data_IF_030158794448
#
_entry.id   IF_030158794448
#
_cell.length_a   1.000
_cell.length_b   1.000
_cell.length_c   1.000
_cell.angle_alpha   90.00
_cell.angle_beta   90.00
_cell.angle_gamma   90.00
#
_symmetry.space_group_name_H-M   'P 1'
#
loop_
_entity.id
_entity.type
_entity.pdbx_description
1 polymer ?
#
# COMPACT_ATOMS: atom_id res chain seq x y z
N UNK A 1 14.00 -3.04 1.28
CA UNK A 1 13.25 -3.66 0.24
C UNK A 1 12.56 -2.71 -0.65
N UNK A 2 12.10 -3.07 -2.26
CA UNK A 2 11.68 -2.28 -2.74
C UNK A 2 10.16 -2.61 -2.43
N UNK A 3 9.41 -1.51 -2.21
CA UNK A 3 8.05 -1.34 -2.09
C UNK A 3 7.53 -0.35 -3.29
N UNK A 4 5.98 -1.21 -3.66
CA UNK A 4 5.29 0.21 -4.87
C UNK A 4 3.99 0.37 -4.25
N UNK A 5 3.56 1.40 -3.71
CA UNK A 5 2.41 2.04 -3.43
C UNK A 5 1.56 2.47 -4.39
N UNK A 6 0.55 1.41 -4.62
CA UNK A 6 -0.29 1.91 -5.34
C UNK A 6 -1.37 2.99 -5.13
N UNK A 7 -1.63 3.86 -5.72
CA UNK A 7 -2.70 5.08 -5.07
C UNK A 7 -2.46 6.44 -4.63
N UNK A 8 -2.12 7.35 -4.94
CA UNK A 8 -1.60 8.87 -4.34
C UNK A 8 -2.28 9.63 -3.67
N UNK A 9 -3.64 8.82 -3.01
CA UNK A 9 -4.25 9.50 -1.90
C UNK A 9 -3.41 9.81 -0.55
N UNK A 10 -3.97 10.60 0.35
CA UNK A 10 -3.64 10.86 1.32
C UNK A 10 -3.34 9.60 2.46
N UNK A 11 -3.66 8.78 2.16
CA UNK A 11 -3.05 7.48 2.56
C UNK A 11 -1.70 6.91 2.34
N UNK A 12 -2.70 6.90 0.71
CA UNK A 12 -1.14 5.83 0.27
C UNK A 12 -0.01 6.63 -0.11
N UNK A 13 -0.09 8.08 -0.05
CA UNK A 13 1.27 8.97 -0.28
C UNK A 13 2.20 9.11 1.40
N UNK A 14 0.83 8.85 2.32
CA UNK A 14 1.68 8.65 3.98
C UNK A 14 2.52 7.96 3.54
N UNK A 15 1.86 6.44 3.50
CA UNK A 15 2.65 5.03 3.44
C UNK A 15 4.17 5.54 2.63
N UNK A 16 4.10 5.83 1.41
CA UNK A 16 5.20 5.89 0.62
C UNK A 16 6.10 7.37 1.50
N UNK A 17 5.73 7.87 1.92
CA UNK A 17 6.81 9.28 2.84
C UNK A 17 6.98 8.20 3.98
N UNK A 18 6.14 7.00 4.59
CA UNK A 18 6.51 6.49 5.57
C UNK A 18 7.42 5.64 5.29
N UNK A 19 7.71 4.60 4.20
CA UNK A 19 7.81 3.54 3.98
C UNK A 19 9.86 4.23 3.61
N UNK A 20 9.45 5.33 2.82
CA UNK A 20 10.71 5.97 2.45
C UNK A 20 11.60 6.58 3.67
N UNK A 21 11.18 6.86 5.23
CA UNK A 21 11.65 7.33 6.06
C UNK A 21 12.68 6.39 6.88
N UNK A 22 12.13 5.26 7.00
CA UNK A 22 12.37 3.78 7.46
C UNK A 22 13.24 2.60 6.08
N UNK A 23 13.75 3.71 5.70
CA UNK A 23 14.90 3.10 4.35
C UNK A 23 14.44 2.11 3.31
N UNK A 24 13.26 1.98 2.75
CA UNK A 24 12.64 1.50 2.16
C UNK A 24 12.94 2.33 0.90
N UNK A 25 13.51 1.45 -0.64
CA UNK A 25 13.44 1.93 -2.08
C UNK A 25 11.97 1.92 -2.19
N UNK A 26 10.78 3.32 -2.39
CA UNK A 26 9.70 3.21 -2.73
C UNK A 26 9.28 3.79 -3.74
N UNK A 27 8.43 3.34 -4.97
CA UNK A 27 8.15 3.82 -5.54
C UNK A 27 6.25 4.33 -5.44
N UNK A 28 6.06 5.34 -6.03
CA UNK A 28 4.39 5.97 -5.54
C UNK A 28 3.90 5.77 -6.95
N UNK A 29 2.88 4.96 -7.14
CA UNK A 29 1.96 4.91 -8.23
C UNK A 29 0.68 5.65 -8.28
N UNK A 30 0.27 6.69 -8.83
CA UNK A 30 -0.79 7.26 -9.14
C UNK A 30 -1.39 7.36 -11.18
N UNK A 31 -2.30 7.09 -11.49
CA UNK A 31 -2.90 7.23 -12.94
C UNK A 31 -2.55 8.70 -12.91
N UNK A 32 -2.52 9.08 -14.02
CA UNK A 32 -1.53 9.98 -15.10
C UNK A 32 -2.95 10.97 -14.99
N UNK A 33 -4.02 10.78 -15.31
CA UNK A 33 -5.04 11.87 -14.64
C UNK A 33 -5.41 12.31 -13.28
N UNK A 34 -4.55 11.73 -12.58
CA UNK A 34 -4.63 11.44 -11.31
C UNK A 34 -4.45 13.07 -10.55
N UNK A 35 -5.53 14.31 -10.39
CA UNK A 35 -5.00 15.43 -9.72
C UNK A 35 -4.00 15.27 -8.59
N UNK A 36 -4.19 14.70 -7.85
CA UNK A 36 -3.18 13.99 -6.89
C UNK A 36 -1.61 14.06 -7.06
N UNK A 37 -1.07 12.74 -8.56
CA UNK A 37 -0.78 12.41 -9.16
C UNK A 37 0.46 13.61 -9.92
N UNK A 38 -0.80 14.05 -10.65
CA UNK A 38 -0.04 15.26 -11.56
C UNK A 38 0.75 16.61 -10.37
N UNK A 39 -0.39 16.79 -9.08
CA UNK A 39 0.52 17.69 -8.30
C UNK A 39 1.99 17.22 -7.67
N UNK A 40 1.88 16.02 -7.37
CA UNK A 40 3.10 15.42 -7.05
C UNK A 40 4.14 14.95 -8.16
N UNK A 41 4.11 15.05 -9.19
CA UNK A 41 4.98 15.03 -9.90
C UNK A 41 5.13 16.56 -10.12
N UNK A 42 4.71 17.99 -9.89
CA UNK A 42 4.81 19.28 -10.01
C UNK A 42 5.29 20.03 -8.65
N UNK A 43 5.52 19.13 -7.75
CA UNK A 43 5.73 20.19 -6.16
C UNK A 43 6.60 18.97 -5.36
N UNK A 44 6.79 17.70 -5.40
CA UNK A 44 6.42 16.69 -4.79
C UNK A 44 5.55 16.76 -3.48
N UNK A 45 4.60 17.39 -3.01
CA UNK A 45 3.91 17.74 -1.99
C UNK A 45 2.37 17.60 -2.41
N UNK A 46 1.79 17.47 -0.84
CA UNK A 46 0.20 17.43 -0.94
C UNK A 46 -0.22 18.41 0.24
N UNK A 47 -1.37 18.73 1.16
CA UNK A 47 -1.73 19.40 1.60
C UNK A 47 -0.75 18.48 3.36
N UNK A 48 0.04 17.96 3.64
CA UNK A 48 0.25 17.09 4.40
C UNK A 48 1.40 16.93 4.61
N UNK A 49 1.81 16.59 3.56
CA UNK A 49 3.65 16.17 3.52
C UNK A 49 4.54 16.35 1.92
N UNK A 50 5.88 16.38 2.19
CA UNK A 50 6.28 16.26 0.99
C UNK A 50 7.31 14.98 1.21
N UNK A 51 7.12 14.09 -0.25
CA UNK A 51 7.77 13.28 -0.41
C UNK A 51 9.58 13.95 -0.83
N UNK A 52 10.49 13.15 -0.47
CA UNK A 52 12.00 12.96 -0.62
C UNK A 52 12.02 12.64 -1.84
N UNK A 53 13.19 13.42 -2.71
CA UNK A 53 13.46 12.85 -3.67
C UNK A 53 13.78 11.14 -4.70
N UNK A 54 14.21 10.48 -2.93
CA UNK A 54 14.61 9.21 -3.18
C UNK A 54 12.97 8.22 -3.15
N UNK A 55 11.88 8.81 -3.49
CA UNK A 55 10.68 8.25 -3.48
C UNK A 55 10.64 8.41 -4.99
N UNK A 56 10.47 7.57 -5.92
CA UNK A 56 10.23 7.24 -7.37
C UNK A 56 8.46 7.35 -7.65
N UNK A 57 8.31 8.51 -8.35
CA UNK A 57 7.10 8.33 -8.86
C UNK A 57 6.51 8.10 -10.12
N UNK A 58 5.59 7.46 -10.29
CA UNK A 58 5.33 6.61 -11.39
C UNK A 58 4.32 6.74 -12.00
N UNK A 59 3.58 6.64 -13.14
CA UNK A 59 2.11 6.77 -13.88
C UNK A 59 2.49 5.54 -14.89
N UNK A 60 2.84 4.90 -14.65
CA UNK A 60 3.45 3.39 -15.73
C UNK A 60 3.00 1.98 -14.50
N UNK A 61 1.71 1.51 -14.62
CA UNK A 61 1.35 -0.07 -13.64
C UNK A 61 2.60 -0.51 -13.54
N UNK A 62 2.67 -1.47 -14.67
CA UNK A 62 3.56 -1.98 -15.06
C UNK A 62 5.00 -1.95 -14.58
N UNK A 63 5.71 -1.10 -14.91
CA UNK A 63 7.24 -0.66 -13.94
C UNK A 63 7.19 -0.90 -12.90
N UNK A 64 5.66 -0.49 -12.13
CA UNK A 64 5.54 -0.41 -10.55
C UNK A 64 5.67 -1.58 -9.90
N UNK A 65 4.71 -2.64 -10.55
CA UNK A 65 4.94 -3.99 -10.03
C UNK A 65 5.95 -4.62 -10.61
N UNK A 66 6.66 -4.82 -11.76
CA UNK A 66 8.04 -5.25 -11.95
C UNK A 66 8.71 -5.44 -10.56
N UNK A 67 9.03 -4.06 -10.27
CA UNK A 67 10.47 -3.88 -9.45
C UNK A 67 10.28 -4.07 -7.84
N UNK A 68 9.20 -4.30 -7.56
CA UNK A 68 7.81 -4.63 -6.14
C UNK A 68 8.78 -5.96 -5.64
N UNK A 69 8.75 -5.85 -4.15
CA UNK A 69 8.84 -7.22 -3.74
C UNK A 69 7.45 -7.11 -2.76
N UNK A 70 7.55 -6.01 -2.66
CA UNK A 70 5.96 -5.60 -1.82
C UNK A 70 5.11 -4.42 -2.36
N UNK A 71 3.78 -5.02 -2.72
CA UNK A 71 2.51 -3.79 -3.64
C UNK A 71 1.66 -3.67 -2.58
N UNK A 72 1.60 -2.05 -1.97
CA UNK A 72 0.83 -1.79 -0.92
C UNK A 72 -0.15 -1.03 -1.76
N UNK A 73 -1.31 -1.55 -1.54
CA UNK A 73 -2.70 -1.16 -2.41
C UNK A 73 -3.53 -0.05 -1.61
N UNK A 74 -3.78 0.99 -1.70
CA UNK A 74 -4.24 2.22 -1.06
C UNK A 74 -5.36 3.15 -1.94
N UNK A 75 -6.37 2.49 -2.83
CA UNK A 75 -6.83 2.90 -3.47
C UNK A 75 -8.16 3.01 -2.86
N UNK A 76 -9.38 3.59 -3.51
CA UNK A 76 -10.84 3.38 -3.54
C UNK A 76 -11.37 1.87 -3.16
N UNK A 77 -11.50 1.64 -2.68
CA UNK A 77 -12.41 0.04 -2.27
C UNK A 77 -13.42 -0.62 -3.07
N UNK A 78 -13.85 0.53 -3.59
CA UNK A 78 -14.91 0.51 -4.77
C UNK A 78 -14.44 0.13 -6.06
N UNK A 79 -13.18 0.90 -6.26
CA UNK A 79 -12.13 0.76 -7.39
C UNK A 79 -11.23 -0.78 -7.56
N UNK A 80 -11.25 -1.37 -6.26
CA UNK A 80 -9.83 -2.26 -6.29
C UNK A 80 -10.20 -3.72 -6.96
N UNK A 81 -11.29 -3.74 -7.70
CA UNK A 81 -11.70 -4.95 -8.73
C UNK A 81 -11.47 -4.14 -10.27
N UNK A 82 -11.77 -2.93 -10.72
CA UNK A 82 -11.01 -2.38 -12.31
C UNK A 82 -9.40 -2.70 -11.48
N UNK A 83 -8.83 -2.17 -10.44
CA UNK A 83 -7.27 -2.34 -10.37
C UNK A 83 -6.70 -4.09 -10.35
N UNK A 84 -7.49 -5.20 -9.88
CA UNK A 84 -6.70 -6.10 -10.04
C UNK A 84 -7.18 -6.75 -10.94
N UNK A 85 -8.15 -6.55 -12.15
CA UNK A 85 -7.93 -7.03 -13.79
C UNK A 85 -7.15 -6.33 -14.26
N UNK A 86 -6.59 -5.21 -14.08
CA UNK A 86 -4.89 -4.89 -14.76
C UNK A 86 -4.02 -5.56 -13.87
N UNK A 87 -4.07 -5.51 -12.75
CA UNK A 87 -2.68 -6.12 -12.10
C UNK A 87 -2.70 -7.84 -12.60
N UNK A 88 -3.80 -8.30 -12.94
CA UNK A 88 -3.57 -9.48 -13.17
C UNK A 88 -3.47 -10.20 -14.92
N UNK A 89 -2.81 -9.01 -15.47
CA UNK A 89 -2.13 -9.20 -16.90
C UNK A 89 -0.76 -9.34 -16.36
N UNK A 90 0.08 -9.15 -15.46
CA UNK A 90 1.07 -8.87 -14.94
C UNK A 90 1.74 -10.31 -13.95
N UNK A 91 3.13 -10.13 -13.75
CA UNK A 91 3.07 -11.61 -13.41
C UNK A 91 3.81 -10.90 -11.82
N UNK A 92 2.91 -11.08 -10.62
CA UNK A 92 2.70 -11.01 -9.47
C UNK A 92 3.63 -12.26 -8.18
N UNK A 93 4.10 -13.11 -9.09
CA UNK A 93 4.31 -14.44 -8.23
C UNK A 93 5.33 -14.19 -7.19
N UNK A 94 4.96 -14.35 -6.14
CA UNK A 94 6.53 -14.71 -4.89
C UNK A 94 6.41 -13.12 -4.47
N UNK A 95 5.19 -12.17 -4.75
CA UNK A 95 5.34 -10.85 -4.37
C UNK A 95 4.28 -11.01 -2.95
N UNK A 96 4.43 -10.03 -2.14
CA UNK A 96 3.33 -9.90 -1.37
C UNK A 96 2.55 -8.67 -1.96
N UNK A 97 1.63 -8.73 -1.39
CA UNK A 97 0.31 -7.79 -1.69
C UNK A 97 -0.62 -6.96 -0.47
N UNK A 98 -0.61 -5.81 0.03
CA UNK A 98 -0.81 -5.50 1.17
C UNK A 98 -1.97 -4.56 1.20
N UNK A 99 -3.20 -5.07 1.49
CA UNK A 99 -4.42 -3.99 1.59
C UNK A 99 -4.59 -2.78 2.34
N UNK A 100 -4.69 -1.43 2.32
CA UNK A 100 -4.08 -0.81 3.00
C UNK A 100 -5.76 0.14 3.07
N UNK A 101 -7.21 -0.74 2.46
CA UNK A 101 -8.43 0.27 2.58
C UNK A 101 -9.48 -0.78 3.24
N UNK A 102 -10.32 0.16 4.11
CA UNK A 102 -11.43 -0.34 5.07
C UNK A 102 -12.61 -0.78 4.25
N UNK A 103 -13.44 -1.88 4.48
CA UNK A 103 -15.01 -2.13 3.89
C UNK A 103 -14.36 -3.09 3.26
N UNK A 104 -15.90 -3.20 2.84
CA UNK A 104 -16.30 -4.62 1.57
C UNK A 104 -17.12 -4.07 0.04
N UNK A 105 -16.50 -4.74 -1.14
CA UNK A 105 -17.22 -4.50 -1.80
C UNK A 105 -18.61 -4.52 -1.97
N UNK A 106 -19.19 -2.85 -2.58
CA UNK A 106 -20.90 -3.29 -2.67
C UNK A 106 -21.45 -4.16 -3.43
N UNK A 107 -21.24 -4.61 -4.66
CA UNK A 107 -21.43 -5.07 -5.64
C UNK A 107 -21.96 -6.60 -4.69
N UNK A 108 -20.71 -7.31 -4.36
CA UNK A 108 -20.93 -8.35 -4.25
C UNK A 108 -20.93 -8.78 -3.10
N UNK A 109 -20.79 -7.64 -1.73
CA UNK A 109 -20.83 -8.34 -0.09
C UNK A 109 -19.60 -8.76 0.17
N UNK A 110 -18.20 -8.99 -1.09
CA UNK A 110 -17.01 -9.61 -0.61
C UNK A 110 -16.43 -8.72 0.17
N UNK A 111 -15.14 -9.56 1.19
CA UNK A 111 -13.98 -8.75 1.55
C UNK A 111 -12.88 -7.94 0.69
N UNK A 112 -11.93 -7.20 0.64
CA UNK A 112 -11.41 -7.09 -0.19
C UNK A 112 -10.54 -7.65 -1.03
N UNK A 113 -9.59 -8.63 0.76
CA UNK A 113 -8.87 -9.91 -0.06
C UNK A 113 -9.31 -10.68 -0.84
N UNK A 114 -10.94 -11.20 -1.12
CA UNK A 114 -11.49 -12.24 -1.41
C UNK A 114 -11.50 -11.74 -3.22
N UNK A 115 -11.65 -10.35 -3.16
CA UNK A 115 -11.69 -9.77 -4.09
C UNK A 115 -10.36 -9.92 -4.88
N UNK A 116 -9.52 -9.93 -4.09
CA UNK A 116 -7.88 -9.80 -4.53
C UNK A 116 -7.70 -11.39 -5.27
N UNK A 117 -8.39 -12.79 -4.50
CA UNK A 117 -8.28 -13.84 -4.57
C UNK A 117 -9.06 -14.31 -5.89
N UNK A 118 -9.85 -13.60 -6.49
CA UNK A 118 -10.34 -14.01 -7.83
C UNK A 118 -9.13 -14.11 -8.68
N UNK A 119 -8.02 -12.51 -8.79
CA UNK A 119 -7.47 -12.32 -9.83
C UNK A 119 -5.78 -12.90 -9.57
N UNK A 120 -5.45 -13.34 -8.59
CA UNK A 120 -4.27 -13.99 -7.98
C UNK A 120 -4.19 -15.29 -7.61
N UNK A 121 -2.97 -15.95 -7.50
CA UNK A 121 -3.40 -17.31 -7.00
C UNK A 121 -2.42 -17.68 -5.87
N UNK A 122 -2.14 -18.38 -5.00
CA UNK A 122 -1.45 -19.03 -3.67
C UNK A 122 -0.25 -18.69 -3.51
N UNK A 123 0.32 -18.15 -4.86
CA UNK A 123 2.20 -18.04 -5.00
C UNK A 123 2.25 -16.58 -4.65
N UNK A 124 1.08 -15.79 -4.81
CA UNK A 124 1.35 -14.30 -4.46
C UNK A 124 0.72 -14.03 -2.53
N UNK A 125 1.73 -13.90 -1.66
CA UNK A 125 1.17 -13.38 -0.72
C UNK A 125 -0.04 -12.07 -0.64
N UNK A 126 -1.17 -12.11 0.40
CA UNK A 126 -2.18 -10.89 0.76
C UNK A 126 -2.25 -10.91 2.41
N UNK A 127 -2.01 -9.45 2.30
CA UNK A 127 -2.31 -8.93 4.10
C UNK A 127 -3.22 -8.03 4.15
N UNK A 128 -3.94 -7.44 5.20
CA UNK A 128 -4.23 -6.16 5.40
C UNK A 128 -3.20 -5.28 6.72
N UNK A 129 -3.36 -4.39 5.94
CA UNK A 129 -2.60 -3.13 7.61
C UNK A 129 -3.80 -1.97 7.00
N UNK A 130 -4.06 -1.87 8.47
CA UNK A 130 -5.47 -1.20 8.81
C UNK A 130 -4.77 -0.76 10.32
N UNK A 131 -5.94 0.16 11.17
CA UNK A 131 -5.56 0.26 12.73
C UNK A 131 -6.14 2.26 12.37
N UNK A 132 -6.70 2.23 14.51
CA UNK A 132 -6.87 3.46 14.01
C UNK A 132 -5.85 4.62 13.75
N UNK A 133 -4.93 4.89 13.49
CA UNK A 133 -3.82 5.70 13.36
C UNK A 133 -4.51 6.75 12.16
N UNK A 134 -4.05 8.00 12.40
CA UNK A 134 -4.48 9.20 11.57
C UNK A 134 -3.25 9.57 10.95
N UNK A 135 -3.37 10.07 9.53
CA UNK A 135 -2.35 10.47 8.49
C UNK A 135 -1.41 12.18 9.36
N UNK A 136 -2.71 12.73 9.57
CA UNK A 136 -2.22 14.07 10.50
C UNK A 136 -1.51 14.00 11.96
N UNK A 137 -1.66 12.71 12.51
CA UNK A 137 -1.35 12.72 13.83
C UNK A 137 0.73 11.93 13.90
N UNK A 138 0.49 10.77 12.51
CA UNK A 138 2.16 10.37 12.37
C UNK A 138 3.18 11.57 11.07
N UNK A 139 2.35 12.30 10.80
CA UNK A 139 3.29 13.04 10.35
C UNK A 139 3.72 14.65 11.17
N UNK A 140 2.89 14.88 12.10
CA UNK A 140 3.25 15.26 13.74
C UNK A 140 3.96 14.34 14.62
N UNK A 141 4.73 13.16 13.71
CA UNK A 141 5.42 12.58 14.61
C UNK A 141 4.86 11.86 15.94
N UNK A 142 3.30 11.40 16.05
CA UNK A 142 2.97 11.01 17.03
C UNK A 142 2.92 9.76 17.11
N UNK A 143 3.23 8.51 18.00
CA UNK A 143 3.22 7.70 17.51
C UNK A 143 1.77 6.93 17.70
N UNK A 144 1.45 5.73 17.09
CA UNK A 144 0.36 5.11 17.13
C UNK A 144 0.14 3.93 17.02
N UNK A 145 -0.25 2.86 17.23
CA UNK A 145 -0.59 1.06 16.54
C UNK A 145 -1.40 1.27 15.25
N UNK A 146 -0.70 0.15 14.61
CA UNK A 146 -1.66 -0.50 13.76
C UNK A 146 -1.62 -1.86 13.63
N UNK A 147 -2.53 -2.48 12.80
CA UNK A 147 -2.09 -4.16 12.94
C UNK A 147 -2.10 -4.51 11.19
N UNK A 148 -1.38 -5.56 11.04
CA UNK A 148 -1.13 -6.42 10.27
C UNK A 148 -1.51 -7.88 10.36
N UNK A 149 -2.49 -8.40 9.54
CA UNK A 149 -3.21 -9.07 9.14
C UNK A 149 -2.82 -10.01 8.24
N UNK A 150 -2.82 -11.25 7.96
CA UNK A 150 -2.78 -12.66 7.24
C UNK A 150 -3.18 -14.08 7.23
N UNK A 151 -3.16 -14.42 5.97
CA UNK A 151 -3.45 -16.17 6.49
C UNK A 151 -2.14 -17.15 6.48
N UNK A 152 -0.78 -16.09 5.54
CA UNK A 152 0.15 -16.62 5.77
C UNK A 152 0.96 -15.90 7.09
N UNK A 153 1.14 -16.92 8.22
CA UNK A 153 1.92 -16.14 9.31
C UNK A 153 3.39 -15.86 9.20
N UNK A 154 4.16 -16.06 8.13
CA UNK A 154 5.53 -15.56 7.85
C UNK A 154 5.33 -14.64 7.05
N UNK A 155 4.31 -14.10 6.52
CA UNK A 155 4.13 -12.77 5.65
C UNK A 155 3.45 -11.70 7.05
N UNK A 156 3.16 -12.22 7.66
CA UNK A 156 3.03 -11.11 9.12
C UNK A 156 4.17 -10.53 10.17
N UNK A 157 5.01 -11.73 10.16
CA UNK A 157 6.07 -11.74 10.34
C UNK A 157 7.48 -10.82 9.56
N UNK A 158 7.16 -10.71 8.03
CA UNK A 158 8.11 -10.38 7.28
C UNK A 158 7.56 -9.00 7.29
N UNK A 159 6.12 -8.67 7.60
CA UNK A 159 5.83 -7.28 7.10
C UNK A 159 6.02 -6.34 8.19
N UNK A 160 5.74 -7.14 10.16
CA UNK A 160 5.99 -6.67 10.90
C UNK A 160 7.59 -6.16 11.48
N UNK A 161 8.71 -7.02 10.53
CA UNK A 161 9.99 -6.85 10.59
C UNK A 161 10.25 -5.64 9.89
N UNK A 162 9.65 -5.27 8.99
CA UNK A 162 10.47 -4.42 7.76
C UNK A 162 9.82 -3.36 7.87
N UNK A 163 8.15 -3.25 8.66
CA UNK A 163 7.95 -2.18 8.69
C UNK A 163 7.27 -0.99 9.96
N UNK A 164 7.79 -1.96 10.97
CA UNK A 164 7.45 -1.43 12.76
C UNK A 164 8.87 -0.03 12.47
N UNK A 165 8.68 0.62 13.11
CA UNK A 165 9.35 1.86 13.61
C UNK A 165 9.11 2.73 15.01
N UNK A 166 9.37 3.64 15.34
CA UNK A 166 8.63 4.48 16.33
C UNK A 166 7.60 4.75 16.49
N UNK A 167 7.48 5.57 15.12
CA UNK A 167 6.30 6.24 15.02
C UNK A 167 5.01 5.56 14.78
N UNK A 168 5.69 4.11 14.31
CA UNK A 168 4.09 3.25 14.15
C UNK A 168 4.84 1.29 14.79
N UNK A 169 3.86 1.12 15.82
CA UNK A 169 4.06 -0.51 16.64
C UNK A 169 2.33 -1.27 16.00
N UNK A 170 3.22 -2.39 15.07
CA UNK A 170 2.38 -3.57 14.42
C UNK A 170 1.50 -4.28 15.45
N UNK A 171 0.85 -4.60 15.57
CA UNK A 171 -0.06 -5.64 16.68
C UNK A 171 -1.00 -6.43 15.57
N UNK A 172 -1.16 -7.94 15.37
CA UNK A 172 -1.52 -9.20 14.73
C UNK A 172 -2.43 -9.58 15.17
N UNK A 173 -3.79 -10.27 14.60
CA UNK A 173 -4.57 -11.09 15.01
C UNK A 173 -3.81 -12.40 15.00
N UNK A 174 -4.74 -13.46 16.08
CA UNK A 174 -4.93 -15.03 15.45
C UNK A 174 -5.80 -15.85 15.00
N UNK A 175 -6.90 -14.88 14.66
CA UNK A 175 -8.37 -15.74 14.06
C UNK A 175 -8.40 -16.46 12.41
#
# INVERSE_FOLDING_TARGET
>A
MKVSVIGCGRWGSFIAWYLDRIEHQVTLYGRESSHNMQRFLATRSNDMLTLCENVRLSTTLNETLDTAEIIVISVNSQGLRDLMKQVADFDVSGKTIVLCMKGIEIETGKRLTEVVREYIDDSTAVAVWLGPGHVQEFCRNKPNCMVIDSQCPETIELLISQFSSELIRYYYGND
#
